data_IF_121230513384
#
_entry.id   IF_121230513384
#
_cell.length_a   1.000
_cell.length_b   1.000
_cell.length_c   1.000
_cell.angle_alpha   90.00
_cell.angle_beta   90.00
_cell.angle_gamma   90.00
#
_symmetry.space_group_name_H-M   'P 1'
#
loop_
_entity.id
_entity.type
_entity.pdbx_description
1 polymer ?
#
# COMPACT_ATOMS: atom_id res chain seq x y z
N UNK A 1 33.75 -11.62 26.67
CA UNK A 1 33.75 -10.65 25.62
C UNK A 1 33.50 -11.55 24.08
N UNK A 2 33.61 -13.26 24.08
CA UNK A 2 32.86 -13.87 22.67
C UNK A 2 31.20 -13.98 22.08
N UNK A 3 30.68 -13.81 23.27
CA UNK A 3 29.39 -13.89 23.20
C UNK A 3 28.67 -12.83 22.56
N UNK A 4 28.79 -11.80 23.48
CA UNK A 4 28.67 -10.17 22.82
C UNK A 4 28.99 -10.31 21.54
N UNK A 5 29.93 -10.31 21.15
CA UNK A 5 30.22 -10.10 19.56
C UNK A 5 29.49 -11.44 18.48
N UNK A 6 29.05 -12.48 18.63
CA UNK A 6 27.93 -13.58 17.93
C UNK A 6 26.30 -12.83 17.86
N UNK A 7 26.13 -12.25 18.78
CA UNK A 7 24.70 -11.31 19.15
C UNK A 7 24.37 -10.55 17.83
N UNK A 8 25.96 -9.86 17.87
CA UNK A 8 25.80 -8.36 16.79
C UNK A 8 26.03 -8.49 15.61
N UNK A 9 26.91 -9.72 14.74
CA UNK A 9 26.63 -10.10 14.03
C UNK A 9 25.32 -11.05 13.07
N UNK A 10 24.53 -11.30 13.99
CA UNK A 10 23.14 -12.21 13.80
C UNK A 10 21.91 -11.07 12.83
N UNK A 11 22.69 -9.88 13.43
CA UNK A 11 21.79 -8.34 13.31
C UNK A 11 21.94 -7.57 12.04
N UNK A 12 22.98 -7.80 11.58
CA UNK A 12 23.78 -6.67 10.57
C UNK A 12 22.59 -7.09 9.36
N UNK A 13 22.05 -5.53 9.11
CA UNK A 13 21.05 -5.81 7.99
C UNK A 13 22.20 -6.09 6.85
N UNK A 14 21.68 -6.99 6.27
CA UNK A 14 22.18 -7.88 4.78
C UNK A 14 21.42 -6.09 3.75
N UNK A 15 22.76 -6.16 3.00
CA UNK A 15 22.13 -4.66 2.17
C UNK A 15 21.14 -5.20 1.44
N UNK A 16 20.65 -4.63 0.54
CA UNK A 16 19.06 -4.31 -0.44
C UNK A 16 19.61 -5.23 -1.88
N UNK A 17 19.20 -5.73 -2.63
CA UNK A 17 19.98 -6.63 -3.44
C UNK A 17 18.71 -6.36 -4.77
N UNK A 18 19.25 -5.98 -6.26
CA UNK A 18 18.38 -5.83 -7.35
C UNK A 18 17.53 -5.28 -7.09
N UNK A 19 16.13 -5.14 -6.94
CA UNK A 19 15.18 -4.63 -7.43
C UNK A 19 13.84 -4.18 -5.82
N UNK A 20 14.81 -5.08 -4.80
CA UNK A 20 14.54 -4.77 -3.54
C UNK A 20 14.45 -3.46 -3.03
N UNK A 21 13.03 -2.80 -2.45
CA UNK A 21 12.66 -1.60 -2.43
C UNK A 21 12.91 -1.23 -0.67
N UNK A 22 11.90 -1.93 0.01
CA UNK A 22 12.05 -2.41 1.62
C UNK A 22 11.95 -3.82 1.84
N UNK A 23 12.50 -3.89 3.14
CA UNK A 23 12.84 -4.90 3.80
C UNK A 23 12.47 -4.63 5.29
N UNK A 24 11.34 -5.39 6.01
CA UNK A 24 11.44 -5.68 7.59
C UNK A 24 12.08 -7.41 7.60
N UNK A 25 12.68 -7.17 8.74
CA UNK A 25 13.67 -8.13 9.13
C UNK A 25 13.20 -8.50 10.19
N UNK A 26 12.53 -9.32 11.33
CA UNK A 26 12.46 -9.47 12.55
C UNK A 26 11.48 -8.51 12.72
N UNK A 27 10.78 -7.70 12.32
CA UNK A 27 10.47 -6.40 12.98
C UNK A 27 8.83 -6.55 14.16
N UNK A 28 9.23 -6.05 15.29
CA UNK A 28 8.32 -6.10 16.16
C UNK A 28 8.07 -4.98 16.85
N UNK A 29 6.48 -5.20 17.05
CA UNK A 29 6.00 -3.60 17.74
C UNK A 29 4.95 -4.16 18.81
N UNK A 30 5.58 -3.79 20.00
CA UNK A 30 5.40 -3.74 21.68
C UNK A 30 4.10 -2.39 21.97
N UNK A 31 2.57 -2.04 22.30
CA UNK A 31 2.32 -1.12 22.80
C UNK A 31 2.68 -1.49 24.90
N UNK A 32 2.90 -0.56 25.23
CA UNK A 32 2.64 -0.48 26.58
C UNK A 32 3.41 -1.74 27.36
N UNK A 33 4.63 -1.80 27.01
CA UNK A 33 5.56 -3.16 27.00
C UNK A 33 5.91 -3.10 29.06
N UNK A 34 5.78 -4.00 29.40
CA UNK A 34 6.11 -4.46 30.68
C UNK A 34 5.14 -3.66 31.83
N UNK A 35 3.93 -3.29 30.88
CA UNK A 35 2.03 -3.50 31.91
C UNK A 35 1.55 -4.65 31.57
N UNK A 36 0.55 -4.65 32.63
CA UNK A 36 -0.60 -5.45 32.44
C UNK A 36 -1.56 -5.06 31.03
N UNK A 37 -1.31 -4.20 30.47
CA UNK A 37 -2.00 -3.59 28.87
C UNK A 37 -1.10 -4.10 27.85
N UNK A 38 -0.08 -5.17 27.99
CA UNK A 38 0.64 -4.70 27.15
C UNK A 38 0.68 -5.73 25.64
N UNK A 39 0.56 -5.29 24.60
CA UNK A 39 0.00 -5.35 23.24
C UNK A 39 0.67 -5.52 22.19
N UNK A 40 0.99 -6.55 21.83
CA UNK A 40 2.14 -7.16 20.68
C UNK A 40 1.09 -6.96 19.48
N UNK A 41 1.42 -5.41 19.24
CA UNK A 41 0.84 -5.27 17.30
C UNK A 41 1.57 -5.93 16.21
N UNK A 42 2.72 -6.18 16.31
CA UNK A 42 3.44 -7.19 15.28
C UNK A 42 4.09 -7.56 16.01
N UNK A 43 4.90 -9.11 15.27
CA UNK A 43 5.06 -10.09 15.88
C UNK A 43 6.18 -10.90 15.10
N UNK A 44 7.20 -10.54 14.94
CA UNK A 44 8.83 -10.82 14.03
C UNK A 44 8.20 -10.76 12.42
N UNK A 45 7.57 -9.55 11.79
CA UNK A 45 7.33 -9.72 10.08
C UNK A 45 8.72 -9.73 9.92
N UNK A 46 8.65 -10.55 8.53
CA UNK A 46 9.51 -10.98 8.19
C UNK A 46 9.20 -10.84 6.01
N UNK A 47 9.83 -9.38 5.50
CA UNK A 47 8.96 -9.65 4.61
C UNK A 47 10.11 -7.97 3.40
N UNK A 48 10.09 -8.78 2.30
CA UNK A 48 10.74 -7.98 1.11
C UNK A 48 9.94 -7.27 0.24
N UNK A 49 10.29 -6.00 0.19
CA UNK A 49 8.84 -5.31 -0.78
C UNK A 49 9.93 -4.55 -1.98
N UNK A 50 9.56 -5.31 -3.49
CA UNK A 50 10.37 -4.85 -4.67
C UNK A 50 9.85 -3.91 -5.21
N UNK A 51 10.79 -3.44 -6.16
CA UNK A 51 10.18 -2.04 -7.28
C UNK A 51 8.60 -2.40 -7.87
N UNK A 52 8.06 -1.18 -8.18
CA UNK A 52 7.16 -1.25 -9.25
C UNK A 52 5.79 -2.60 -9.50
N UNK A 53 5.23 -2.80 -7.98
CA UNK A 53 4.15 -3.76 -7.54
C UNK A 53 3.30 -2.80 -6.76
N UNK A 54 2.47 -3.16 -6.57
CA UNK A 54 1.32 -3.02 -5.86
C UNK A 54 1.02 -4.19 -4.81
N UNK A 55 1.29 -3.87 -3.54
CA UNK A 55 0.95 -4.72 -2.87
C UNK A 55 -0.21 -4.59 -1.85
N UNK A 56 -0.82 -5.23 -1.24
CA UNK A 56 -2.02 -5.27 -0.82
C UNK A 56 -1.70 -5.50 0.74
N UNK A 57 -2.02 -5.20 1.77
CA UNK A 57 -1.72 -5.93 3.23
C UNK A 57 -3.44 -6.13 3.73
N UNK A 58 -3.70 -6.96 3.61
CA UNK A 58 -5.05 -7.32 3.96
C UNK A 58 -5.10 -8.01 5.67
N UNK A 59 -6.37 -8.11 5.91
CA UNK A 59 -6.42 -8.64 7.21
C UNK A 59 -7.86 -7.93 8.22
N UNK A 60 -7.78 -8.65 9.65
CA UNK A 60 -8.85 -7.80 10.26
C UNK A 60 -8.48 -6.81 10.59
N UNK A 61 -9.57 -5.64 11.48
CA UNK A 61 -9.35 -4.50 12.20
C UNK A 61 -8.26 -5.28 13.44
N UNK A 62 -7.57 -4.50 13.62
CA UNK A 62 -6.42 -4.60 15.30
C UNK A 62 -5.48 -6.06 14.64
N UNK A 63 -5.50 -6.11 12.87
CA UNK A 63 -4.01 -7.44 12.54
C UNK A 63 -2.54 -6.79 12.77
N UNK A 64 -2.19 -5.75 13.12
CA UNK A 64 -1.23 -4.72 12.49
C UNK A 64 -1.18 -3.84 11.46
N UNK A 65 -1.80 -4.29 10.68
CA UNK A 65 -1.47 -3.17 9.01
C UNK A 65 -1.15 -2.05 9.23
N UNK A 66 -1.75 -0.66 9.99
CA UNK A 66 -1.36 0.39 10.19
C UNK A 66 -0.58 0.52 10.89
N UNK A 67 0.09 -0.27 11.93
CA UNK A 67 1.02 -0.27 12.76
C UNK A 67 2.17 -0.69 11.70
N UNK A 68 2.33 -1.63 11.06
CA UNK A 68 3.53 -2.17 10.26
C UNK A 68 3.60 -0.95 9.15
N UNK A 69 2.84 -0.14 8.44
CA UNK A 69 3.18 0.90 7.46
C UNK A 69 3.20 2.30 8.19
N UNK A 70 3.38 2.09 9.29
CA UNK A 70 3.57 3.62 10.23
C UNK A 70 5.11 3.27 10.62
N UNK A 71 5.60 2.35 10.47
CA UNK A 71 7.16 1.90 10.85
C UNK A 71 7.99 2.31 9.39
N UNK A 72 7.28 2.05 8.35
CA UNK A 72 8.10 2.30 7.30
C UNK A 72 8.56 3.89 6.76
N UNK A 73 7.14 4.50 6.96
CA UNK A 73 7.59 5.87 6.56
C UNK A 73 8.69 6.57 7.78
N UNK A 74 8.55 5.92 9.18
CA UNK A 74 9.32 5.90 9.99
C UNK A 74 8.96 7.10 10.98
N UNK A 75 7.37 7.25 10.79
CA UNK A 75 6.46 7.32 12.19
C UNK A 75 6.79 6.70 13.67
N UNK A 76 6.69 5.95 13.29
CA UNK A 76 6.85 4.70 14.44
C UNK A 76 8.36 4.23 14.44
N UNK A 77 9.16 3.53 15.49
CA UNK A 77 10.51 3.02 15.20
C UNK A 77 10.46 2.04 16.64
N UNK A 78 11.37 0.94 16.08
CA UNK A 78 10.97 -0.13 17.16
C UNK A 78 11.80 -0.77 17.96
N UNK A 79 11.83 -1.26 18.74
CA UNK A 79 12.95 -1.98 19.58
C UNK A 79 13.85 -3.49 19.19
N UNK A 80 12.70 -3.50 18.05
CA UNK A 80 13.53 -5.11 17.78
C UNK A 80 12.96 -4.84 15.93
N UNK A 81 13.78 -5.33 15.46
CA UNK A 81 13.92 -6.12 14.39
C UNK A 81 14.85 -4.75 13.45
N UNK A 82 14.96 -4.95 12.21
CA UNK A 82 15.19 -3.50 11.22
C UNK A 82 14.74 -3.72 9.74
N UNK A 83 14.76 -2.03 9.73
CA UNK A 83 13.92 -1.94 8.78
C UNK A 83 15.24 -1.34 7.20
N UNK A 84 15.07 -1.61 6.30
CA UNK A 84 15.82 -1.20 5.12
C UNK A 84 15.02 -0.59 4.03
N UNK A 85 15.58 0.27 3.85
CA UNK A 85 14.84 1.19 2.64
C UNK A 85 15.78 1.33 1.54
N UNK A 86 15.97 1.37 0.01
CA UNK A 86 16.61 1.71 -0.72
C UNK A 86 16.33 2.92 -1.54
N UNK A 87 17.27 4.20 -1.08
CA UNK A 87 18.03 5.02 -2.10
C UNK A 87 18.27 5.07 -2.98
N UNK A 88 17.48 5.20 -4.27
CA UNK A 88 18.33 5.03 -5.37
C UNK A 88 18.74 6.33 -6.28
N UNK A 89 18.43 7.77 -5.47
CA UNK A 89 18.75 8.88 -5.87
C UNK A 89 20.31 9.12 -5.25
N UNK A 90 20.40 8.80 -4.02
CA UNK A 90 22.06 8.76 -3.05
C UNK A 90 22.39 7.28 -3.27
N UNK A 91 22.31 6.35 -4.12
CA UNK A 91 22.99 4.87 -4.28
C UNK A 91 23.31 4.35 -2.72
N UNK A 92 22.43 4.38 -1.78
CA UNK A 92 22.44 4.38 -0.30
C UNK A 92 21.73 3.76 0.55
N UNK A 93 21.28 2.56 1.03
CA UNK A 93 20.31 2.07 1.84
C UNK A 93 20.51 3.45 3.16
N UNK A 94 18.84 3.48 3.52
CA UNK A 94 18.40 3.91 4.95
C UNK A 94 17.99 2.56 5.74
N UNK A 95 19.01 2.38 6.77
CA UNK A 95 19.08 1.49 7.66
C UNK A 95 18.36 1.46 9.08
N UNK A 96 16.90 1.51 9.86
CA UNK A 96 16.49 2.16 10.57
C UNK A 96 17.00 0.69 11.60
N UNK A 97 17.78 0.61 12.60
CA UNK A 97 17.96 -0.91 13.70
C UNK A 97 17.43 -0.47 15.10
N UNK A 98 17.09 -1.98 15.14
CA UNK A 98 16.57 -1.53 16.72
C UNK A 98 17.53 -0.82 17.85
N UNK A 99 16.16 -0.25 18.31
CA UNK A 99 16.29 1.10 19.28
C UNK A 99 16.43 2.12 18.69
N UNK A 100 16.27 2.94 17.48
CA UNK A 100 16.68 3.45 17.07
C UNK A 100 15.33 4.48 17.33
N UNK A 101 16.08 5.65 18.22
CA UNK A 101 15.43 6.78 18.71
C UNK A 101 14.49 7.70 18.31
N UNK A 102 15.65 8.43 17.04
CA UNK A 102 15.80 9.48 15.89
C UNK A 102 16.66 9.20 15.05
N UNK A 103 15.54 8.73 13.65
CA UNK A 103 15.97 8.58 12.59
C UNK A 103 16.85 9.88 11.74
N UNK A 104 17.73 9.54 11.90
CA UNK A 104 18.61 10.74 11.58
C UNK A 104 18.34 11.47 10.14
N UNK A 105 18.48 10.76 9.01
CA UNK A 105 17.61 11.46 7.80
C UNK A 105 16.37 11.20 7.34
N UNK A 106 15.54 11.30 8.28
CA UNK A 106 14.08 11.40 8.12
C UNK A 106 13.38 12.25 7.01
N UNK A 107 13.96 13.65 6.51
CA UNK A 107 13.45 13.89 5.26
C UNK A 107 13.91 12.76 4.33
N UNK A 108 14.63 12.67 4.03
CA UNK A 108 15.22 11.54 3.14
C UNK A 108 14.55 10.38 3.00
N UNK A 109 13.93 9.50 4.15
CA UNK A 109 13.10 8.63 4.43
C UNK A 109 11.54 9.23 3.92
N UNK A 110 11.54 10.41 4.25
CA UNK A 110 9.59 10.85 3.62
C UNK A 110 9.67 11.03 2.46
N UNK A 111 11.10 11.29 1.69
CA UNK A 111 10.74 11.83 0.60
C UNK A 111 10.75 10.13 -0.89
N UNK A 112 10.92 9.17 -0.18
CA UNK A 112 11.00 8.14 -0.58
C UNK A 112 10.08 7.18 -0.54
N UNK A 113 9.60 7.73 0.85
CA UNK A 113 8.10 7.01 1.07
C UNK A 113 7.13 7.84 1.33
N UNK A 114 6.21 7.82 1.00
CA UNK A 114 4.97 9.12 1.25
C UNK A 114 3.69 7.92 2.06
N UNK A 115 2.68 8.74 2.61
CA UNK A 115 1.67 7.91 3.28
C UNK A 115 0.33 9.00 3.07
N UNK A 116 -0.54 8.35 2.31
CA UNK A 116 -2.14 8.88 2.64
C UNK A 116 -2.54 8.39 3.21
N UNK A 117 -2.71 8.97 4.34
CA UNK A 117 -3.49 8.31 5.60
C UNK A 117 -5.46 8.25 5.24
N UNK A 118 -6.06 7.71 6.01
CA UNK A 118 -8.00 7.87 5.85
C UNK A 118 -8.06 8.92 6.27
N UNK A 119 -9.14 9.27 5.45
CA UNK A 119 -9.81 10.55 5.34
C UNK A 119 -8.66 11.76 5.16
N UNK A 120 -7.53 11.98 4.39
CA UNK A 120 -6.96 12.64 3.66
C UNK A 120 -7.19 14.34 4.27
N UNK A 121 -8.04 14.27 3.58
CA UNK A 121 -9.18 15.82 3.12
C UNK A 121 -9.28 16.48 4.95
N UNK A 122 -8.92 15.99 5.85
CA UNK A 122 -8.52 16.77 7.02
C UNK A 122 -7.41 17.08 7.23
N UNK A 123 -6.35 17.15 6.64
CA UNK A 123 -4.84 17.60 6.30
C UNK A 123 -4.42 18.67 5.83
N UNK A 124 -5.85 19.15 5.47
CA UNK A 124 -5.74 20.69 4.80
C UNK A 124 -5.33 21.71 5.84
N UNK A 125 -4.85 22.77 5.45
CA UNK A 125 -4.23 23.51 6.20
C UNK A 125 -4.05 24.69 5.85
N UNK A 126 -3.36 25.12 5.35
CA UNK A 126 -3.17 26.10 4.23
C UNK A 126 -4.61 27.38 3.47
N UNK A 127 -3.96 28.55 3.84
CA UNK A 127 -4.63 29.60 3.00
C UNK A 127 -5.10 29.32 1.31
N UNK A 128 -4.54 28.93 0.61
CA UNK A 128 -4.76 28.67 -0.66
C UNK A 128 -4.36 26.94 -0.98
N UNK A 129 -5.16 26.40 -1.79
CA UNK A 129 -4.99 25.13 -2.71
C UNK A 129 -3.23 24.84 -2.98
N UNK A 130 -2.55 25.74 -3.88
CA UNK A 130 -1.78 26.00 -3.95
C UNK A 130 -0.18 25.56 -3.03
N UNK A 131 -0.56 26.61 -2.16
CA UNK A 131 0.34 26.62 -0.77
C UNK A 131 0.30 25.09 0.15
N UNK A 132 -0.90 24.58 -0.17
CA UNK A 132 -1.24 22.91 0.74
C UNK A 132 -0.48 22.01 -0.28
N UNK A 133 -0.83 22.39 -1.40
CA UNK A 133 -0.05 20.81 -2.15
C UNK A 133 1.52 21.44 -2.07
N UNK A 134 1.95 22.60 -1.82
CA UNK A 134 3.04 22.63 -1.92
C UNK A 134 4.11 22.30 -0.98
N UNK A 135 3.68 21.98 -0.08
CA UNK A 135 4.00 22.61 1.54
C UNK A 135 4.98 20.71 1.41
N UNK A 136 4.31 19.99 1.20
CA UNK A 136 5.27 18.55 1.15
C UNK A 136 6.66 18.45 0.48
N UNK A 137 6.64 19.24 -0.91
CA UNK A 137 7.79 18.97 -1.66
C UNK A 137 8.82 20.22 -1.31
N UNK A 138 8.24 21.94 -0.93
CA UNK A 138 8.83 22.44 -0.37
C UNK A 138 9.70 22.10 1.20
N UNK A 139 9.09 21.54 2.27
CA UNK A 139 9.45 21.11 3.58
C UNK A 139 10.41 20.11 3.40
N UNK A 140 10.46 18.96 2.27
CA UNK A 140 11.67 18.27 1.58
C UNK A 140 12.51 19.05 0.52
N UNK A 141 12.80 20.56 0.78
CA UNK A 141 13.98 20.78 0.03
C UNK A 141 13.39 20.76 -1.34
N UNK A 142 12.43 21.13 -2.05
CA UNK A 142 11.98 21.44 -3.78
C UNK A 142 11.86 22.77 -3.99
N UNK A 143 12.10 23.35 -4.26
CA UNK A 143 12.32 24.95 -4.70
C UNK A 143 10.60 25.51 -5.14
N UNK A 144 10.40 26.43 -4.90
CA UNK A 144 9.15 27.02 -4.78
C UNK A 144 8.63 27.00 -5.88
N UNK A 145 9.47 27.50 -7.05
CA UNK A 145 9.19 27.36 -8.56
C UNK A 145 8.69 26.36 -8.66
N UNK A 146 9.50 25.17 -8.57
CA UNK A 146 9.69 23.66 -8.76
C UNK A 146 8.17 23.26 -8.47
N UNK A 147 7.90 23.57 -7.08
CA UNK A 147 6.21 23.40 -5.90
C UNK A 147 5.69 23.68 -6.74
N UNK A 148 5.43 24.78 -6.99
CA UNK A 148 3.97 25.53 -7.99
C UNK A 148 3.99 24.73 -8.92
N UNK A 149 4.82 24.46 -9.72
CA UNK A 149 4.93 23.53 -11.51
C UNK A 149 3.98 22.11 -10.73
N UNK A 150 4.64 21.34 -9.75
CA UNK A 150 4.34 20.35 -9.34
C UNK A 150 3.07 20.40 -8.73
N UNK A 151 2.40 21.39 -7.90
CA UNK A 151 1.09 21.44 -7.24
C UNK A 151 0.14 21.57 -8.58
N UNK A 152 0.24 22.70 -9.74
CA UNK A 152 -0.91 22.59 -10.55
C UNK A 152 -0.63 21.79 -11.71
N UNK A 153 0.17 20.47 -11.20
CA UNK A 153 0.27 19.27 -12.30
C UNK A 153 -0.53 18.18 -11.84
N UNK A 154 -0.39 18.10 -10.35
CA UNK A 154 -0.83 17.15 -9.75
C UNK A 154 -2.54 17.88 -9.55
N UNK A 155 -2.87 18.79 -9.10
CA UNK A 155 -4.09 19.25 -9.07
C UNK A 155 -4.66 19.01 -10.48
N UNK A 156 -4.12 19.68 -11.62
CA UNK A 156 -4.90 19.37 -13.06
C UNK A 156 -5.51 17.23 -13.02
N UNK A 157 -4.01 16.91 -12.51
CA UNK A 157 -4.47 15.23 -12.32
C UNK A 157 -5.70 14.18 -11.72
N UNK A 158 -5.96 15.33 -10.49
CA UNK A 158 -6.49 15.04 -9.80
C UNK A 158 -8.22 15.44 -10.82
N UNK A 159 -7.96 16.10 -11.39
CA UNK A 159 -9.36 16.81 -12.11
C UNK A 159 -9.94 18.06 -11.93
N UNK A 160 -8.79 18.62 -11.02
CA UNK A 160 -9.41 20.39 -10.46
C UNK A 160 -8.24 20.85 -12.00
N UNK A 161 -9.02 22.04 -12.59
CA UNK A 161 -8.39 23.10 -13.48
C UNK A 161 -7.50 24.17 -12.10
N UNK A 162 -6.52 24.97 -13.39
CA UNK A 162 -5.76 25.63 -12.52
C UNK A 162 -6.31 26.91 -11.80
N UNK A 163 -7.69 27.02 -11.89
CA UNK A 163 -8.45 28.39 -11.44
C UNK A 163 -8.83 27.70 -9.92
N UNK A 164 -8.36 26.80 -9.10
CA UNK A 164 -8.10 26.52 -7.83
C UNK A 164 -7.73 26.49 -7.26
N UNK A 165 -5.96 27.10 -7.70
CA UNK A 165 -4.61 27.55 -7.30
C UNK A 165 -4.72 28.09 -5.78
N UNK A 166 -5.55 29.36 -6.09
CA UNK A 166 -5.62 30.43 -5.23
C UNK A 166 -6.83 29.95 -4.45
N UNK A 167 -7.75 29.39 -4.26
CA UNK A 167 -9.00 29.11 -3.72
C UNK A 167 -8.51 28.29 -2.65
N UNK A 168 -9.25 28.89 -1.56
CA UNK A 168 -8.88 28.20 0.17
C UNK A 168 -9.95 26.96 0.16
N UNK A 169 -8.85 26.10 0.40
CA UNK A 169 -8.98 24.88 0.43
C UNK A 169 -10.23 24.38 1.37
N UNK A 170 -11.06 25.53 2.51
CA UNK A 170 -11.99 25.42 3.05
C UNK A 170 -13.33 25.46 2.34
N UNK A 171 -13.43 25.79 1.03
CA UNK A 171 -14.34 26.32 0.21
C UNK A 171 -14.99 24.70 -0.16
N UNK A 172 -13.66 23.95 -0.26
CA UNK A 172 -13.92 22.67 -1.42
C UNK A 172 -15.25 22.33 -0.82
N UNK A 173 -15.82 21.07 -1.98
CA UNK A 173 -16.57 19.90 -1.52
C UNK A 173 -15.64 18.86 -0.59
N UNK A 174 -16.47 18.06 0.34
CA UNK A 174 -15.19 17.05 0.69
C UNK A 174 -14.24 16.09 0.06
N UNK A 175 -15.17 15.55 -1.25
CA UNK A 175 -14.58 15.16 -2.51
C UNK A 175 -13.48 15.71 -3.43
N UNK A 176 -13.68 17.11 -3.43
CA UNK A 176 -13.11 18.34 -4.10
C UNK A 176 -11.12 18.06 -2.52
N UNK A 177 -11.69 18.24 -1.43
CA UNK A 177 -10.61 17.90 -0.78
C UNK A 177 -9.80 17.04 -0.16
N UNK A 178 -10.89 15.87 -0.55
CA UNK A 178 -10.09 14.51 -0.66
C UNK A 178 -8.85 14.26 -2.05
N UNK A 179 -9.54 15.36 -2.73
CA UNK A 179 -8.41 15.52 -4.33
C UNK A 179 -6.91 16.26 -4.11
N UNK A 180 -7.15 17.61 -3.35
CA UNK A 180 -6.31 18.13 -2.93
C UNK A 180 -4.98 17.79 -2.75
N UNK A 181 -5.78 16.49 -1.14
CA UNK A 181 -5.03 16.34 -0.42
C UNK A 181 -4.19 15.29 -0.59
N UNK A 182 -4.87 14.78 -1.55
CA UNK A 182 -4.15 13.28 -2.20
C UNK A 182 -3.16 14.35 -3.18
N UNK A 183 -3.28 15.48 -4.09
CA UNK A 183 -2.26 15.95 -4.95
C UNK A 183 -1.37 16.82 -3.89
N UNK A 184 -1.38 16.57 -2.60
CA UNK A 184 -0.10 17.27 -2.13
C UNK A 184 0.50 16.16 -1.88
N UNK A 185 0.00 14.68 -1.37
CA UNK A 185 0.99 13.75 -1.23
C UNK A 185 1.95 13.41 -2.43
N UNK A 186 1.43 13.26 -3.62
CA UNK A 186 2.15 12.88 -4.81
C UNK A 186 2.66 14.00 -5.21
N UNK A 187 2.35 15.00 -5.21
CA UNK A 187 3.53 15.94 -5.55
C UNK A 187 4.94 16.20 -4.65
N UNK A 188 4.81 15.13 -3.62
CA UNK A 188 6.03 14.59 -3.14
C UNK A 188 7.38 13.80 -4.20
N UNK A 189 6.28 13.08 -4.86
CA UNK A 189 7.14 12.37 -6.10
C UNK A 189 7.85 11.07 -5.65
N UNK A 190 7.15 10.48 -4.44
CA UNK A 190 8.25 9.51 -3.51
C UNK A 190 7.80 8.30 -4.34
N UNK A 191 8.84 6.99 -4.17
CA UNK A 191 9.26 5.78 -4.94
C UNK A 191 8.10 4.82 -4.36
N UNK A 192 8.23 5.01 -3.56
CA UNK A 192 7.27 4.41 -2.49
C UNK A 192 5.78 5.19 -1.76
N UNK A 193 4.69 4.78 -2.33
CA UNK A 193 3.67 5.42 -2.06
C UNK A 193 2.33 4.33 -1.14
N UNK A 194 2.33 4.93 0.33
CA UNK A 194 1.17 3.96 1.22
C UNK A 194 -0.38 4.52 1.11
N UNK A 195 -1.07 3.74 0.56
CA UNK A 195 -2.29 3.93 1.19
C UNK A 195 -3.32 3.61 2.20
N UNK A 196 -3.62 4.06 3.21
CA UNK A 196 -4.32 3.38 4.25
C UNK A 196 -5.89 3.73 3.83
N UNK A 197 -6.61 2.52 3.80
CA UNK A 197 -8.03 1.88 3.61
C UNK A 197 -8.70 3.45 2.14
N UNK A 198 -7.89 3.50 0.95
CA UNK A 198 -8.20 4.53 -0.08
C UNK A 198 -9.21 5.09 -0.56
N UNK A 199 -10.14 3.98 -0.51
CA UNK A 199 -11.38 3.94 -0.86
C UNK A 199 -12.64 4.33 0.38
N UNK A 200 -12.21 4.65 1.70
CA UNK A 200 -13.30 4.56 3.18
C UNK A 200 -13.90 5.51 2.52
N UNK A 201 -15.17 5.64 2.99
CA UNK A 201 -16.51 6.54 2.81
C UNK A 201 -16.12 7.15 0.97
N UNK A 202 -15.73 6.67 0.44
CA UNK A 202 -16.17 6.84 -0.79
C UNK A 202 -17.20 6.73 -1.35
N UNK A 203 -17.94 7.30 -2.59
CA UNK A 203 -19.53 6.63 -3.41
C UNK A 203 -18.79 5.65 -4.42
N UNK A 204 -19.40 4.89 -4.73
CA UNK A 204 -18.80 3.97 -6.15
C UNK A 204 -18.02 4.53 -7.19
N UNK A 205 -18.22 5.77 -7.75
CA UNK A 205 -17.45 6.91 -8.70
C UNK A 205 -16.15 6.90 -7.99
N UNK A 206 -15.75 7.35 -6.72
CA UNK A 206 -14.79 7.90 -6.21
C UNK A 206 -14.00 6.58 -6.26
N UNK A 207 -14.48 5.50 -5.76
CA UNK A 207 -13.62 4.03 -5.59
C UNK A 207 -13.25 3.85 -6.89
N UNK A 208 -13.61 3.84 -7.74
CA UNK A 208 -13.33 4.08 -9.22
C UNK A 208 -12.28 4.55 -9.71
N UNK A 209 -12.53 5.83 -9.45
CA UNK A 209 -11.03 7.31 -10.13
C UNK A 209 -10.33 6.58 -8.71
N UNK A 210 -9.94 6.32 -7.45
CA UNK A 210 -8.91 6.01 -6.46
C UNK A 210 -8.20 4.81 -6.68
N UNK A 211 -9.11 3.70 -7.52
CA UNK A 211 -8.33 2.59 -7.80
C UNK A 211 -7.21 2.96 -9.44
N UNK A 212 -8.01 3.83 -10.48
CA UNK A 212 -7.36 4.00 -11.46
C UNK A 212 -6.23 4.91 -10.89
N UNK A 213 -5.95 6.30 -10.31
CA UNK A 213 -4.96 6.60 -9.40
C UNK A 213 -4.14 5.52 -9.18
N UNK A 214 -4.27 4.54 -8.07
CA UNK A 214 -2.96 3.58 -7.98
C UNK A 214 -2.61 2.60 -9.05
N UNK A 215 -3.45 2.09 -9.98
CA UNK A 215 -3.09 1.74 -10.81
C UNK A 215 -2.04 2.22 -12.20
N UNK A 216 -2.51 3.65 -11.99
CA UNK A 216 -1.41 4.50 -12.48
C UNK A 216 0.11 4.98 -11.95
N UNK A 217 -0.46 5.30 -10.83
CA UNK A 217 1.18 5.82 -10.00
C UNK A 217 1.82 4.38 -10.46
N UNK A 218 1.16 2.63 -10.06
CA UNK A 218 2.40 1.83 -10.65
C UNK A 218 2.84 1.76 -12.38
N UNK A 219 1.85 2.36 -13.45
CA UNK A 219 2.21 2.65 -14.21
C UNK A 219 3.81 3.40 -14.75
N UNK A 220 3.60 4.36 -13.56
CA UNK A 220 4.66 5.39 -13.51
C UNK A 220 6.09 4.59 -12.11
N UNK A 221 5.84 3.71 -12.22
CA UNK A 221 6.93 3.08 -12.10
C UNK A 221 7.18 3.10 -10.22
N UNK A 222 5.82 3.79 -9.64
CA UNK A 222 6.29 3.82 -7.88
C UNK A 222 5.81 2.58 -8.07
N UNK A 223 6.40 2.15 -6.20
CA UNK A 223 5.74 1.44 -5.77
C UNK A 223 4.95 1.58 -4.78
N UNK A 224 3.59 0.19 -4.63
CA UNK A 224 2.41 1.30 -4.03
C UNK A 224 1.97 0.09 -3.05
N UNK A 225 1.65 0.67 -1.64
CA UNK A 225 1.17 -0.37 -0.67
C UNK A 225 0.02 0.21 0.00
N UNK A 226 -0.76 -1.00 -0.74
CA UNK A 226 -2.43 -0.39 0.18
C UNK A 226 -2.87 -1.60 1.03
N UNK A 227 -2.66 -0.74 1.83
CA UNK A 227 -3.74 -1.62 3.76
C UNK A 227 -5.34 -1.24 3.05
N UNK A 228 -6.09 -2.27 2.84
CA UNK A 228 -7.33 -2.44 2.96
C UNK A 228 -8.05 -3.88 3.58
N UNK A 229 -9.14 -3.54 3.89
CA UNK A 229 -10.17 -4.73 4.23
C UNK A 229 -11.59 -5.00 2.77
N UNK A 230 -11.00 -4.30 1.70
CA UNK A 230 -12.05 -4.33 0.89
C UNK A 230 -11.41 -5.34 -0.10
N UNK A 231 -11.65 -6.99 -0.23
CA UNK A 231 -11.20 -7.93 -1.19
C UNK A 231 -11.72 -7.82 -2.84
N UNK A 232 -12.41 -6.48 -2.94
CA UNK A 232 -13.17 -6.64 -4.36
C UNK A 232 -11.55 -5.75 -4.85
N UNK A 233 -11.26 -4.95 -4.09
CA UNK A 233 -10.56 -3.67 -4.94
C UNK A 233 -8.71 -4.63 -4.84
N UNK A 234 -8.80 -5.69 -3.81
CA UNK A 234 -7.48 -5.90 -4.12
C UNK A 234 -7.53 -7.11 -5.13
N UNK A 235 -8.69 -7.87 -5.67
CA UNK A 235 -8.47 -8.51 -6.81
C UNK A 235 -8.37 -7.87 -7.85
N UNK A 236 -8.88 -6.56 -7.66
CA UNK A 236 -8.75 -5.55 -9.06
C UNK A 236 -7.27 -4.94 -8.99
N UNK A 237 -6.62 -4.89 -8.53
CA UNK A 237 -5.66 -3.90 -8.13
C UNK A 237 -3.63 -4.30 -7.64
N UNK A 238 -4.03 -5.76 -6.66
CA UNK A 238 -2.73 -6.11 -5.93
C UNK A 238 -2.07 -6.97 -7.60
N UNK A 239 -0.76 -6.67 -7.20
CA UNK A 239 0.28 -7.94 -7.94
C UNK A 239 0.48 -8.82 -6.87
N UNK A 240 0.88 -8.86 -5.32
CA UNK A 240 1.09 -9.40 -4.45
C UNK A 240 0.22 -9.08 -3.37
N UNK A 241 -0.46 -10.03 -2.39
CA UNK A 241 -1.11 -9.80 -1.60
C UNK A 241 -0.20 -10.53 0.31
N UNK A 242 -0.91 -9.63 1.46
CA UNK A 242 -0.06 -9.61 2.44
C UNK A 242 -0.55 -10.07 3.36
N UNK A 243 -1.15 -11.44 3.88
CA UNK A 243 -1.92 -11.28 5.09
C UNK A 243 -1.72 -11.14 6.33
N UNK A 244 -1.87 -10.24 6.89
CA UNK A 244 -1.40 -10.19 8.31
C UNK A 244 -2.84 -10.55 8.91
N UNK A 245 -2.47 -11.58 10.25
CA UNK A 245 -3.44 -12.08 11.43
C UNK A 245 -2.35 -11.97 12.75
N UNK A 246 -3.25 -11.21 13.97
CA UNK A 246 -2.42 -11.00 15.03
C UNK A 246 -0.84 -10.61 15.10
N UNK A 247 -0.73 -9.62 14.21
CA UNK A 247 0.40 -8.90 14.69
C UNK A 247 1.74 -10.00 13.26
N UNK A 248 1.46 -10.92 12.40
CA UNK A 248 1.91 -11.29 11.94
C UNK A 248 1.28 -12.14 10.36
N UNK A 249 2.84 -12.04 9.71
CA UNK A 249 2.55 -12.70 8.55
C UNK A 249 2.25 -13.69 8.29
N UNK A 250 0.47 -14.16 7.75
CA UNK A 250 0.00 -15.50 7.74
C UNK A 250 0.84 -16.18 6.46
N UNK A 251 0.91 -15.53 5.23
CA UNK A 251 1.13 -15.90 4.21
C UNK A 251 0.93 -14.82 3.23
N UNK A 252 1.75 -14.89 2.06
CA UNK A 252 1.99 -13.76 0.99
C UNK A 252 1.83 -14.64 -0.76
N UNK A 253 1.07 -13.91 -1.17
CA UNK A 253 0.74 -14.65 -2.55
C UNK A 253 0.10 -13.64 -3.71
N UNK A 254 -0.36 -13.87 -4.71
CA UNK A 254 -0.65 -12.89 -5.96
C UNK A 254 -2.14 -13.63 -5.02
N UNK A 255 -3.23 -12.46 -5.68
CA UNK A 255 -4.72 -12.59 -5.39
C UNK A 255 -5.12 -13.98 -5.51
N UNK A 256 -5.06 -14.74 -6.94
CA UNK A 256 -5.86 -15.77 -6.39
C UNK A 256 -4.97 -17.27 -6.16
N UNK A 257 -4.01 -16.67 -5.55
CA UNK A 257 -2.85 -17.80 -4.63
C UNK A 257 -3.69 -17.79 -2.76
N UNK A 258 -4.05 -16.49 -2.77
CA UNK A 258 -4.49 -16.27 -1.66
C UNK A 258 -6.25 -16.34 -1.99
N UNK A 259 -6.93 -16.02 -2.67
CA UNK A 259 -8.40 -16.25 -2.78
C UNK A 259 -8.88 -17.94 -2.52
N UNK A 260 -7.96 -18.81 -3.60
CA UNK A 260 -8.23 -19.74 -3.56
C UNK A 260 -7.82 -21.00 -3.23
N UNK A 261 -7.27 -20.10 -2.12
CA UNK A 261 -6.52 -21.44 -0.54
C UNK A 261 -7.71 -21.63 0.68
N UNK A 262 -8.26 -23.23 0.47
CA UNK A 262 -9.16 -23.53 1.69
C UNK A 262 -8.55 -23.25 2.87
N UNK A 263 -7.79 -23.02 3.19
CA UNK A 263 -6.77 -23.63 4.62
C UNK A 263 -7.30 -21.96 4.83
N UNK A 264 -6.98 -20.81 4.27
CA UNK A 264 -6.71 -19.32 4.37
C UNK A 264 -8.39 -18.95 4.65
N UNK A 265 -9.49 -19.69 3.84
CA UNK A 265 -10.33 -19.45 3.74
C UNK A 265 -11.08 -19.92 5.05
N UNK A 266 -10.49 -20.96 5.51
CA UNK A 266 -10.99 -21.27 6.35
C UNK A 266 -11.22 -21.46 8.13
N UNK A 267 -9.86 -20.23 7.97
CA UNK A 267 -9.11 -20.07 9.27
C UNK A 267 -8.93 -18.55 9.53
N UNK A 268 -9.27 -18.02 8.22
CA UNK A 268 -9.32 -16.25 8.45
C UNK A 268 -10.97 -15.72 7.99
N UNK A 269 -11.42 -14.73 8.56
CA UNK A 269 -12.56 -14.02 8.56
C UNK A 269 -13.06 -13.16 7.11
N UNK A 270 -11.87 -13.60 6.12
CA UNK A 270 -11.98 -12.87 5.01
C UNK A 270 -12.81 -12.96 3.92
N UNK A 271 -13.85 -12.24 3.70
CA UNK A 271 -14.50 -12.19 2.56
C UNK A 271 -13.95 -12.46 1.24
N UNK A 272 -14.61 -13.89 0.03
CA UNK A 272 -13.91 -13.93 -0.84
C UNK A 272 -14.93 -13.20 -2.06
N UNK A 273 -13.60 -12.23 -2.72
CA UNK A 273 -14.43 -11.65 -3.76
C UNK A 273 -15.46 -12.08 -4.68
N UNK A 274 -16.61 -11.59 -5.27
CA UNK A 274 -17.44 -12.03 -6.26
C UNK A 274 -17.57 -12.57 -7.05
N UNK A 275 -16.17 -12.07 -7.95
CA UNK A 275 -15.75 -12.76 -9.40
C UNK A 275 -15.18 -14.05 -8.68
N UNK A 276 -14.44 -14.65 -7.95
CA UNK A 276 -13.81 -15.78 -7.05
C UNK A 276 -15.32 -16.88 -7.22
N UNK A 277 -16.03 -16.11 -5.87
CA UNK A 277 -17.53 -16.98 -5.76
C UNK A 277 -18.32 -17.32 -6.92
N UNK A 278 -18.18 -16.44 -7.71
CA UNK A 278 -19.00 -17.13 -9.33
C UNK A 278 -18.36 -18.06 -10.23
N UNK A 279 -16.92 -17.76 -10.39
CA UNK A 279 -16.14 -19.26 -10.87
C UNK A 279 -16.60 -20.45 -9.90
N UNK A 280 -16.29 -20.17 -8.27
CA UNK A 280 -16.69 -21.25 -7.31
C UNK A 280 -18.03 -21.99 -8.08
N UNK A 281 -19.04 -21.49 -7.91
CA UNK A 281 -20.08 -21.71 -8.63
C UNK A 281 -20.30 -22.60 -9.94
N UNK A 282 -20.03 -21.81 -10.73
CA UNK A 282 -20.04 -22.35 -12.10
C UNK A 282 -19.05 -23.38 -12.00
N UNK A 283 -18.04 -23.53 -11.43
CA UNK A 283 -16.99 -24.71 -11.47
C UNK A 283 -17.81 -26.48 -10.85
N UNK A 284 -18.38 -26.10 -9.47
CA UNK A 284 -19.14 -26.53 -9.06
C UNK A 284 -20.37 -27.29 -10.04
N UNK A 285 -21.17 -26.61 -10.97
CA UNK A 285 -22.34 -26.80 -12.13
C UNK A 285 -21.83 -27.65 -12.76
N UNK A 286 -20.21 -26.53 -13.38
CA UNK A 286 -19.84 -27.89 -14.70
C UNK A 286 -18.58 -27.72 -14.61
N UNK A 287 -17.97 -29.10 -14.38
CA UNK A 287 -15.99 -28.48 -14.37
C UNK A 287 -15.38 -27.91 -15.50
N UNK A 288 -16.26 -28.07 -16.59
CA UNK A 288 -15.36 -26.98 -17.97
C UNK A 288 -15.04 -25.55 -17.18
N UNK A 289 -15.45 -25.15 -16.16
CA UNK A 289 -15.78 -23.56 -15.33
C UNK A 289 -14.72 -23.77 -15.04
N UNK A 290 -13.57 -24.96 -14.39
CA UNK A 290 -12.76 -25.12 -13.57
C UNK A 290 -11.07 -24.34 -14.26
N UNK A 291 -11.45 -23.83 -15.92
CA UNK A 291 -10.58 -23.34 -16.75
C UNK A 291 -10.55 -21.81 -16.32
N UNK A 292 -11.42 -21.22 -15.46
CA UNK A 292 -11.75 -19.61 -15.62
C UNK A 292 -10.21 -19.42 -14.75
N UNK A 293 -10.10 -20.69 -13.86
CA UNK A 293 -8.71 -19.90 -13.09
C UNK A 293 -7.67 -19.69 -13.64
N UNK A 294 -7.23 -20.39 -14.93
CA UNK A 294 -5.69 -20.28 -15.79
C UNK A 294 -6.13 -18.92 -16.22
N UNK A 295 -7.37 -18.39 -16.32
CA UNK A 295 -7.22 -16.69 -16.89
C UNK A 295 -7.08 -15.47 -15.82
N UNK A 296 -7.55 -15.94 -14.36
CA UNK A 296 -7.17 -15.21 -12.87
C UNK A 296 -8.12 -13.51 -13.25
N UNK A 297 -9.48 -13.80 -13.66
CA UNK A 297 -10.48 -12.62 -14.29
C UNK A 297 -10.44 -11.55 -13.16
N UNK A 298 -10.15 -10.17 -12.49
CA UNK A 298 -10.05 -9.52 -11.98
C UNK A 298 -11.32 -8.87 -11.89
N UNK A 299 -11.79 -8.53 -12.76
CA UNK A 299 -13.53 -7.84 -12.70
C UNK A 299 -14.47 -8.58 -12.99
N UNK A 300 -15.75 -8.10 -12.90
CA UNK A 300 -17.02 -8.66 -13.45
C UNK A 300 -17.36 -8.64 -15.23
N UNK A 301 -16.45 -7.48 -15.52
CA UNK A 301 -16.01 -7.50 -17.18
C UNK A 301 -15.27 -8.70 -17.28
N UNK A 302 -14.39 -8.78 -17.10
CA UNK A 302 -13.32 -9.28 -17.60
C UNK A 302 -13.33 -10.70 -17.47
N UNK A 303 -14.20 -11.37 -16.32
CA UNK A 303 -15.06 -12.55 -15.47
C UNK A 303 -16.45 -12.68 -17.18
N UNK A 304 -16.83 -12.40 -17.12
CA UNK A 304 -17.82 -12.11 -18.29
C UNK A 304 -17.11 -12.38 -19.67
N UNK A 305 -16.10 -11.89 -19.92
CA UNK A 305 -15.50 -12.43 -21.29
C UNK A 305 -14.72 -13.71 -21.97
N UNK A 306 -14.43 -14.53 -20.46
CA UNK A 306 -13.40 -15.11 -19.98
C UNK A 306 -14.47 -16.14 -20.36
N UNK A 307 -15.10 -16.21 -19.20
CA UNK A 307 -16.91 -17.37 -19.63
C UNK A 307 -17.45 -17.55 -21.25
N UNK A 308 -17.25 -16.51 -21.61
CA UNK A 308 -17.46 -16.73 -23.18
C UNK A 308 -16.39 -17.22 -24.34
N UNK A 309 -15.27 -17.51 -23.68
CA UNK A 309 -14.16 -17.64 -24.17
C UNK A 309 -13.94 -19.25 -24.02
N UNK A 310 -14.14 -19.35 -22.85
CA UNK A 310 -14.50 -21.02 -22.10
C UNK A 310 -15.46 -21.77 -23.02
N UNK A 311 -16.55 -21.39 -23.44
CA UNK A 311 -17.73 -22.02 -23.73
C UNK A 311 -17.06 -22.15 -25.34
N UNK A 312 -17.03 -20.90 -25.89
CA UNK A 312 -16.45 -21.35 -27.58
C UNK A 312 -15.07 -22.13 -27.71
N UNK A 313 -14.48 -22.36 -26.45
CA UNK A 313 -13.61 -23.12 -26.40
C UNK A 313 -13.97 -24.54 -26.34
N UNK A 314 -15.14 -25.15 -25.63
CA UNK A 314 -15.21 -26.37 -25.08
C UNK A 314 -16.55 -26.83 -26.63
N UNK A 315 -17.27 -25.84 -27.56
CA UNK A 315 -18.21 -26.09 -28.43
C UNK A 315 -17.21 -26.39 -29.76
N UNK A 316 -16.03 -25.94 -30.02
CA UNK A 316 -15.04 -26.37 -30.85
C UNK A 316 -14.71 -27.68 -30.53
N UNK A 317 -14.32 -28.02 -29.94
CA UNK A 317 -13.58 -29.51 -29.29
C UNK A 317 -14.64 -30.60 -29.41
N UNK A 318 -16.35 -30.41 -29.20
CA UNK A 318 -16.99 -31.13 -29.23
C UNK A 318 -18.02 -31.14 -30.73
#
# INVERSE_FOLDING_TARGET
MFKSWSKRLKYAPTPLVGDEVLRAQGLKCVFDEKTPEEFWALNGIDFTFEKNKIYCIIGNSGSGKSTLVTHFNGLLTSKYGTLSIRDFKNNHDIVISPNTKKIKNFKRLRKIISMVFQFPEYQLFKDTIQKDIMFGPVALGVHKEEAAKLAKFYLNRMGLDSSYLDVSPFELSGGQKRRVAIAGILAIQSEIIIFDEPTAGLDPKGESEMVELILESKKENKTVIVITHQMEKVLEIADEVILLDKGKILTSGTPYQIFTNPEIMQTTSIALPHVVQVINDLSLRNPIFKKLYDYEPRTVKDLAKVINEVIKNYEKRN
#
